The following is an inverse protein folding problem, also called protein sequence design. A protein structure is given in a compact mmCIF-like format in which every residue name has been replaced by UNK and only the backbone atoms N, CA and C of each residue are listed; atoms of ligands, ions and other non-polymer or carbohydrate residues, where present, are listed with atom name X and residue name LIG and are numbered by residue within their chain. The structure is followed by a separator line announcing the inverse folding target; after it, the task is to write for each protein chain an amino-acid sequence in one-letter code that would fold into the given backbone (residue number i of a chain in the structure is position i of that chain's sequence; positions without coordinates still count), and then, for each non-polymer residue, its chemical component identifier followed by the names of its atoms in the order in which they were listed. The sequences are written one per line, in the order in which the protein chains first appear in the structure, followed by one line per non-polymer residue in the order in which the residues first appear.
data_IF_888770973306
#
_entry.id   IF_888770973306
#
_cell.length_a   1.000
_cell.length_b   1.000
_cell.length_c   1.000
_cell.angle_alpha   90.00
_cell.angle_beta   90.00
_cell.angle_gamma   90.00
#
_symmetry.space_group_name_H-M   'P 1'
#
loop_
_entity.id
_entity.type
_entity.pdbx_description
1 polymer ?
#
# COMPACT_ATOMS: atom_id res chain seq x y z
N UNK A 1 30.25 54.55 54.78
CA UNK A 1 30.56 53.05 54.48
C UNK A 1 30.67 52.62 53.26
N UNK A 2 32.03 52.68 52.36
CA UNK A 2 32.67 51.52 51.84
C UNK A 2 31.55 50.46 51.40
N UNK A 3 31.70 49.68 51.05
CA UNK A 3 32.71 49.53 49.72
C UNK A 3 32.21 48.89 48.44
N UNK A 4 33.32 49.61 47.27
CA UNK A 4 33.86 48.50 46.11
C UNK A 4 33.76 47.23 46.07
N UNK A 5 32.73 46.21 44.97
CA UNK A 5 33.43 45.17 44.41
C UNK A 5 33.92 45.23 43.09
N UNK A 6 34.80 44.76 43.20
CA UNK A 6 36.13 43.95 41.76
C UNK A 6 35.47 43.38 40.69
N UNK A 7 35.88 44.19 39.37
CA UNK A 7 36.39 43.09 38.40
C UNK A 7 37.46 42.30 38.55
N UNK A 8 37.49 40.84 38.29
CA UNK A 8 38.34 39.81 37.62
C UNK A 8 37.87 39.03 36.54
N UNK A 9 38.54 39.37 35.54
CA UNK A 9 38.51 38.16 34.21
C UNK A 9 39.31 37.04 35.06
N UNK A 10 39.06 35.79 34.47
CA UNK A 10 39.41 34.52 34.61
C UNK A 10 39.56 33.74 33.13
N UNK A 11 40.65 33.04 32.62
CA UNK A 11 40.47 32.77 30.90
C UNK A 11 39.16 31.39 30.48
N UNK A 12 39.62 30.92 29.41
CA UNK A 12 38.89 30.13 28.83
C UNK A 12 39.00 28.29 29.17
N UNK A 13 38.30 27.57 29.85
CA UNK A 13 38.82 26.15 29.74
C UNK A 13 38.10 25.30 28.37
N UNK A 14 38.95 24.88 27.80
CA UNK A 14 38.79 23.62 26.64
C UNK A 14 38.03 22.78 26.96
N UNK A 15 36.85 22.61 26.71
CA UNK A 15 36.20 21.33 26.69
C UNK A 15 36.09 20.89 25.30
N UNK A 16 36.65 19.96 25.17
CA UNK A 16 36.84 18.83 24.54
C UNK A 16 35.40 17.96 24.24
N UNK A 17 34.14 17.97 23.68
CA UNK A 17 33.33 17.25 23.56
C UNK A 17 33.26 16.51 22.47
N UNK A 18 33.60 15.02 23.41
CA UNK A 18 33.54 13.35 22.43
C UNK A 18 31.80 13.24 21.83
N UNK A 19 32.08 13.77 20.42
CA UNK A 19 31.19 13.38 20.02
C UNK A 19 30.66 11.86 19.39
N UNK A 20 29.81 11.23 20.67
CA UNK A 20 29.70 9.71 20.82
C UNK A 20 28.80 10.02 19.61
N UNK A 21 28.62 9.10 17.82
CA UNK A 21 27.58 9.20 17.10
C UNK A 21 26.87 8.03 17.54
N UNK A 22 25.91 8.89 17.82
CA UNK A 22 24.28 7.92 18.03
C UNK A 22 24.14 7.93 16.50
N UNK A 23 24.26 6.40 16.09
CA UNK A 23 23.77 6.28 14.79
C UNK A 23 22.22 5.76 14.81
N UNK A 24 21.06 7.10 14.65
CA UNK A 24 19.99 7.31 14.43
C UNK A 24 19.40 6.26 13.25
N UNK A 25 19.51 4.86 14.12
CA UNK A 25 18.58 4.19 13.18
C UNK A 25 17.08 4.50 12.99
N UNK A 26 17.07 4.88 11.10
CA UNK A 26 15.63 5.52 10.73
C UNK A 26 15.16 4.37 10.39
N UNK A 27 14.01 4.54 11.41
CA UNK A 27 12.64 3.77 11.39
C UNK A 27 12.19 4.32 10.11
N UNK A 28 11.86 3.38 9.21
CA UNK A 28 11.18 3.49 7.82
C UNK A 28 9.76 3.60 8.69
N UNK A 29 8.90 4.59 8.08
CA UNK A 29 7.48 4.76 8.68
C UNK A 29 7.06 3.93 7.92
N UNK A 30 6.45 2.86 8.48
CA UNK A 30 5.04 1.73 8.35
C UNK A 30 4.35 2.49 7.18
N UNK A 31 4.19 1.66 6.33
CA UNK A 31 3.46 1.79 4.62
C UNK A 31 1.80 2.07 5.65
N UNK A 32 1.68 3.34 6.01
CA UNK A 32 -0.23 3.86 5.81
C UNK A 32 -1.25 3.24 4.78
N UNK A 33 -2.46 2.13 5.16
CA UNK A 33 -2.62 1.09 4.45
C UNK A 33 -4.34 2.30 3.82
N UNK A 34 -4.26 2.73 2.78
CA UNK A 34 -6.04 3.23 2.54
C UNK A 34 -7.17 1.46 2.50
N UNK A 35 -7.86 2.11 3.46
CA UNK A 35 -9.24 1.04 3.57
C UNK A 35 -10.15 1.60 3.15
N UNK A 36 -11.00 3.21 3.42
CA UNK A 36 -11.76 3.60 2.44
C UNK A 36 -11.97 5.37 2.30
N UNK A 37 -12.05 5.27 1.17
CA UNK A 37 -12.05 6.65 0.73
C UNK A 37 -13.61 6.60 0.11
N UNK A 38 -14.10 7.52 0.82
CA UNK A 38 -15.85 8.85 0.48
C UNK A 38 -15.38 9.65 0.52
N UNK A 39 -16.12 10.26 -0.39
CA UNK A 39 -16.93 12.15 -1.13
C UNK A 39 -18.02 11.80 -1.63
N UNK A 40 -18.84 12.96 -0.97
CA UNK A 40 -20.55 13.24 -1.24
C UNK A 40 -20.13 14.98 -2.02
N UNK A 41 -20.62 15.15 -2.77
CA UNK A 41 -20.48 16.90 -3.28
C UNK A 41 -22.32 17.09 -3.20
N UNK A 42 -22.48 17.38 -1.99
CA UNK A 42 -24.41 16.82 -1.56
C UNK A 42 -24.50 18.98 -1.97
N UNK A 43 -25.81 18.55 -3.04
CA UNK A 43 -26.37 19.95 -2.97
C UNK A 43 -27.49 19.98 -2.19
N UNK A 44 -27.77 21.52 -2.06
CA UNK A 44 -28.85 22.33 -0.96
C UNK A 44 -30.00 21.57 -1.64
N UNK A 45 -31.56 20.96 -0.78
CA UNK A 45 -32.36 20.33 -1.27
C UNK A 45 -33.58 20.49 -0.18
N UNK A 46 -35.13 20.47 -0.45
CA UNK A 46 -35.68 20.12 0.42
C UNK A 46 -35.83 18.84 0.54
N UNK A 47 -36.78 17.98 1.44
CA UNK A 47 -36.83 16.31 1.64
C UNK A 47 -37.79 16.36 0.19
N UNK A 48 -37.91 15.01 -0.07
CA UNK A 48 -38.27 14.59 -1.13
C UNK A 48 -38.28 12.82 -1.09
N UNK A 49 -39.47 12.53 -0.69
CA UNK A 49 -39.09 10.79 -0.34
C UNK A 49 -38.83 10.20 -1.67
N UNK A 50 -39.01 10.75 -3.16
CA UNK A 50 -38.26 9.75 -4.18
C UNK A 50 -36.79 10.65 -4.34
N UNK A 51 -36.30 11.38 -3.54
CA UNK A 51 -34.70 11.91 -3.55
C UNK A 51 -34.66 11.88 -2.40
N UNK A 52 -33.59 10.28 -1.63
CA UNK A 52 -33.09 10.59 -0.40
C UNK A 52 -31.98 11.57 -0.47
N UNK A 53 -31.47 11.20 0.94
CA UNK A 53 -30.24 12.09 1.52
C UNK A 53 -29.41 11.50 0.64
N UNK A 54 -28.34 12.11 0.11
CA UNK A 54 -26.72 11.94 -0.54
C UNK A 54 -26.24 11.22 0.19
N UNK A 55 -25.79 10.05 -0.01
CA UNK A 55 -25.23 9.40 1.30
C UNK A 55 -24.22 8.45 0.17
N UNK A 56 -22.75 7.91 1.05
CA UNK A 56 -21.72 6.78 0.15
C UNK A 56 -21.62 5.72 1.37
N UNK A 57 -21.53 4.73 0.78
CA UNK A 57 -21.27 3.76 1.78
C UNK A 57 -19.90 2.86 0.78
N UNK A 58 -18.97 2.57 1.75
CA UNK A 58 -18.16 1.18 1.53
C UNK A 58 -17.55 0.15 2.75
N UNK A 59 -18.17 -1.03 2.10
CA UNK A 59 -17.60 -2.13 2.81
C UNK A 59 -16.02 -2.09 2.74
N UNK A 60 -15.40 -2.54 4.39
CA UNK A 60 -13.83 -2.44 4.54
C UNK A 60 -13.66 -3.74 5.34
N UNK A 61 -12.24 -4.12 5.24
CA UNK A 61 -12.01 -5.23 6.34
C UNK A 61 -10.83 -4.36 7.08
N UNK A 62 -10.64 -4.21 8.18
CA UNK A 62 -9.40 -3.70 8.96
C UNK A 62 -8.01 -4.81 8.95
N UNK A 63 -6.89 -4.95 8.13
CA UNK A 63 -6.10 -6.08 8.53
C UNK A 63 -5.84 -6.91 10.00
N UNK A 64 -5.54 -8.16 9.96
CA UNK A 64 -5.26 -9.01 10.86
C UNK A 64 -3.94 -8.00 11.79
N UNK A 65 -4.00 -7.41 12.23
CA UNK A 65 -2.39 -7.06 13.12
C UNK A 65 -2.44 -5.88 13.67
N UNK A 66 -1.81 -5.76 14.73
CA UNK A 66 -1.65 -4.84 15.94
C UNK A 66 -1.05 -3.39 14.88
N UNK A 67 -2.01 -2.42 15.50
CA UNK A 67 -2.16 -1.05 14.38
C UNK A 67 -2.97 0.04 15.17
N UNK A 68 -2.69 1.35 14.12
CA UNK A 68 -3.32 2.80 14.47
C UNK A 68 -4.33 2.70 13.56
N UNK A 69 -5.36 2.61 13.69
CA UNK A 69 -6.75 3.45 12.80
C UNK A 69 -6.48 4.42 12.77
N UNK A 70 -6.56 5.35 11.86
CA UNK A 70 -6.77 6.85 11.64
C UNK A 70 -7.79 6.75 10.79
N UNK A 71 -9.13 7.90 11.67
CA UNK A 71 -10.39 7.89 10.93
C UNK A 71 -10.42 9.88 10.49
N UNK A 72 -10.23 10.05 9.21
CA UNK A 72 -10.19 11.93 9.17
C UNK A 72 -11.40 11.72 8.14
N UNK A 73 -12.28 12.70 8.60
CA UNK A 73 -13.15 13.63 8.08
C UNK A 73 -13.14 14.69 7.73
N UNK A 74 -13.43 15.67 6.92
CA UNK A 74 -13.55 16.78 6.55
C UNK A 74 -15.12 17.33 5.65
N UNK A 75 -14.73 18.59 6.08
CA UNK A 75 -15.99 19.05 5.42
C UNK A 75 -15.50 20.54 4.96
N UNK A 76 -16.07 21.05 3.67
CA UNK A 76 -15.33 22.18 2.97
C UNK A 76 -15.69 23.76 3.87
N UNK A 77 -17.22 23.22 4.33
CA UNK A 77 -18.04 23.76 4.84
C UNK A 77 -19.02 23.61 5.91
N UNK A 78 -18.48 23.83 7.36
CA UNK A 78 -19.57 23.53 8.20
C UNK A 78 -20.78 23.89 8.44
N UNK A 79 -22.18 22.79 8.49
CA UNK A 79 -23.65 23.94 8.62
C UNK A 79 -24.21 23.36 9.81
N UNK A 80 -23.71 22.55 10.71
CA UNK A 80 -24.13 22.44 11.68
C UNK A 80 -25.02 20.76 11.62
N UNK A 81 -26.17 20.60 12.64
CA UNK A 81 -26.98 19.51 12.00
C UNK A 81 -26.31 18.27 11.92
N UNK A 82 -27.53 17.17 11.73
CA UNK A 82 -27.21 15.80 11.80
C UNK A 82 -26.63 15.38 10.48
N UNK A 83 -25.86 14.02 10.10
CA UNK A 83 -25.04 13.71 9.13
C UNK A 83 -23.39 13.31 9.57
N UNK A 84 -22.40 13.62 8.88
CA UNK A 84 -21.13 13.43 9.39
C UNK A 84 -20.43 11.57 8.49
N UNK A 85 -20.18 11.00 9.12
CA UNK A 85 -20.13 9.85 9.29
C UNK A 85 -20.34 8.69 10.35
N UNK A 86 -20.61 7.57 10.35
CA UNK A 86 -20.58 6.36 10.57
C UNK A 86 -19.77 5.07 10.34
N UNK A 87 -19.10 4.44 11.05
CA UNK A 87 -18.98 3.11 10.42
C UNK A 87 -19.43 1.71 11.56
N UNK A 88 -19.60 1.10 10.96
CA UNK A 88 -20.36 -0.63 11.80
C UNK A 88 -20.17 -1.75 11.24
N UNK A 89 -20.61 -2.53 12.30
CA UNK A 89 -20.05 -3.64 11.53
C UNK A 89 -21.16 -4.57 10.91
N UNK A 90 -21.02 -5.25 9.65
CA UNK A 90 -21.88 -5.16 8.85
C UNK A 90 -22.52 -6.20 9.58
N UNK A 91 -22.18 -7.49 10.44
CA UNK A 91 -22.70 -8.22 11.02
C UNK A 91 -23.28 -7.89 11.86
N UNK A 92 -23.59 -6.54 12.26
CA UNK A 92 -24.12 -6.24 13.86
C UNK A 92 -23.94 -6.76 14.82
N UNK A 93 -22.38 -7.26 14.96
CA UNK A 93 -22.11 -7.84 15.69
C UNK A 93 -21.69 -6.64 17.27
N UNK A 94 -21.29 -6.81 18.28
CA UNK A 94 -20.83 -6.18 19.59
C UNK A 94 -20.00 -5.70 19.58
N UNK A 95 -18.94 -6.01 18.41
CA UNK A 95 -17.48 -5.65 18.54
C UNK A 95 -17.01 -4.12 17.68
N UNK A 96 -16.44 -3.22 18.56
CA UNK A 96 -15.51 -2.00 18.63
C UNK A 96 -14.32 -2.15 17.39
N UNK A 97 -14.34 -0.72 16.54
CA UNK A 97 -13.57 -0.82 15.61
C UNK A 97 -11.71 -0.87 16.53
N UNK A 98 -12.34 -0.31 17.73
CA UNK A 98 -10.49 -0.16 18.24
C UNK A 98 -10.73 -0.12 20.04
N UNK A 99 -10.21 0.37 20.99
CA UNK A 99 -10.10 0.33 22.27
C UNK A 99 -9.77 2.55 22.30
N UNK A 100 -10.31 2.93 23.25
CA UNK A 100 -9.64 3.91 23.69
C UNK A 100 -9.47 5.17 22.92
N UNK A 101 -10.12 4.99 21.55
CA UNK A 101 -9.80 6.24 20.64
C UNK A 101 -9.92 7.63 21.01
N UNK A 102 -8.80 8.64 20.50
CA UNK A 102 -8.86 9.81 20.73
C UNK A 102 -9.43 10.49 19.17
N UNK A 103 -10.42 11.63 19.81
CA UNK A 103 -10.88 12.41 19.03
C UNK A 103 -10.78 13.73 19.05
N UNK A 104 -9.44 14.39 17.80
CA UNK A 104 -9.29 15.76 17.58
C UNK A 104 -10.59 16.20 16.26
N UNK A 105 -10.85 17.26 16.80
CA UNK A 105 -11.58 18.22 16.18
C UNK A 105 -11.25 19.71 15.75
N UNK A 106 -10.65 20.05 14.34
CA UNK A 106 -10.16 21.23 13.82
C UNK A 106 -11.54 22.19 12.94
N UNK A 107 -11.43 23.38 13.52
CA UNK A 107 -11.88 23.82 14.85
C UNK A 107 -12.09 22.79 16.16
N UNK A 108 -12.02 23.01 17.03
CA UNK A 108 -12.78 22.15 18.34
C UNK A 108 -14.50 22.86 18.30
N UNK A 109 -14.57 23.80 18.19
CA UNK A 109 -16.25 24.48 18.20
C UNK A 109 -16.28 25.38 16.82
N UNK A 110 -16.03 24.51 15.64
CA UNK A 110 -16.69 25.31 14.59
C UNK A 110 -17.94 25.89 14.65
N UNK A 111 -17.71 27.25 13.71
CA UNK A 111 -18.89 28.02 13.20
C UNK A 111 -19.28 27.90 11.99
N UNK A 112 -20.48 28.00 11.39
CA UNK A 112 -21.44 27.99 10.33
C UNK A 112 -20.45 28.44 9.60
N UNK A 113 -19.77 28.13 8.54
CA UNK A 113 -19.43 28.77 7.19
C UNK A 113 -17.88 27.89 7.10
N UNK A 114 -17.63 27.71 8.15
CA UNK A 114 -15.63 27.13 8.28
C UNK A 114 -15.61 25.79 7.78
N UNK A 115 -14.27 25.49 7.52
CA UNK A 115 -14.13 24.33 6.90
C UNK A 115 -13.69 23.94 8.42
N UNK A 116 -14.05 22.27 8.49
CA UNK A 116 -14.16 21.65 9.44
C UNK A 116 -13.56 20.17 9.33
N UNK A 117 -12.75 19.67 10.27
CA UNK A 117 -12.02 18.08 10.26
C UNK A 117 -11.96 17.48 11.60
N UNK A 118 -12.22 16.07 11.25
CA UNK A 118 -12.01 15.74 12.74
C UNK A 118 -11.12 14.31 12.33
N UNK A 119 -10.35 14.02 12.95
CA UNK A 119 -9.47 13.26 13.14
C UNK A 119 -9.75 12.02 14.43
N UNK A 120 -9.59 11.07 14.31
CA UNK A 120 -10.23 9.63 15.07
C UNK A 120 -9.19 8.62 15.20
N UNK A 121 -8.13 8.55 16.35
CA UNK A 121 -7.48 7.71 16.45
C UNK A 121 -7.75 6.61 17.55
N UNK A 122 -7.60 5.05 16.38
CA UNK A 122 -8.15 3.71 17.48
C UNK A 122 -6.35 3.14 17.31
N UNK A 123 -6.44 2.73 18.68
CA UNK A 123 -5.72 1.78 18.72
C UNK A 123 -6.20 0.01 18.37
N UNK A 124 -5.84 -0.34 17.61
CA UNK A 124 -6.42 -1.40 16.78
C UNK A 124 -5.54 -2.63 17.12
N UNK A 125 -5.95 -4.08 17.52
CA UNK A 125 -5.17 -5.29 17.84
C UNK A 125 -5.53 -6.45 16.96
N UNK A 126 -6.38 -6.13 16.62
CA UNK A 126 -7.58 -7.14 15.95
C UNK A 126 -8.79 -7.27 14.96
N UNK A 127 -9.27 -7.43 13.87
CA UNK A 127 -10.58 -7.43 13.86
C UNK A 127 -10.90 -8.44 12.55
N UNK A 128 -11.05 -9.42 12.39
CA UNK A 128 -11.49 -10.72 11.31
C UNK A 128 -12.87 -10.07 10.38
N UNK A 129 -13.36 -8.92 10.57
CA UNK A 129 -14.78 -8.66 10.39
C UNK A 129 -14.80 -7.54 9.14
N UNK A 130 -15.62 -7.94 8.39
CA UNK A 130 -16.19 -6.83 7.59
C UNK A 130 -17.14 -5.37 8.21
N UNK A 131 -16.51 -4.44 8.24
CA UNK A 131 -17.32 -2.90 8.72
C UNK A 131 -17.47 -2.33 7.27
N UNK A 132 -19.08 -1.48 7.61
CA UNK A 132 -19.75 -0.46 6.62
C UNK A 132 -18.97 1.29 7.02
N UNK A 133 -18.52 1.64 6.25
CA UNK A 133 -18.36 3.51 6.45
C UNK A 133 -19.18 3.53 5.49
N UNK A 134 -20.03 4.69 5.98
CA UNK A 134 -21.41 5.06 5.43
C UNK A 134 -20.85 7.27 6.00
N UNK A 135 -21.40 7.90 4.96
CA UNK A 135 -21.02 8.97 5.04
C UNK A 135 -22.11 9.70 4.68
N UNK A 136 -22.55 10.62 5.24
CA UNK A 136 -23.85 11.22 4.95
C UNK A 136 -24.13 12.70 4.88
N UNK A 137 -24.88 13.29 4.26
CA UNK A 137 -24.80 14.64 4.08
C UNK A 137 -25.78 15.30 5.07
N UNK A 138 -25.24 16.29 5.52
CA UNK A 138 -25.94 17.62 6.52
C UNK A 138 -27.39 17.49 6.22
N UNK A 139 -27.66 17.72 7.66
CA UNK A 139 -29.82 18.54 7.14
C UNK A 139 -30.18 18.22 8.62
N UNK A 140 -31.07 19.21 8.29
CA UNK A 140 -31.78 19.69 9.74
C UNK A 140 -32.62 18.96 10.66
N UNK A 141 -32.64 17.55 10.43
CA UNK A 141 -33.20 17.01 11.21
C UNK A 141 -33.00 15.25 11.33
N UNK A 142 -32.96 15.09 12.35
CA UNK A 142 -32.32 13.36 12.06
C UNK A 142 -32.59 12.30 11.51
N UNK A 143 -33.92 12.91 11.34
CA UNK A 143 -34.81 11.68 10.72
C UNK A 143 -35.36 12.54 9.28
N UNK A 144 -34.64 12.51 7.91
CA UNK A 144 -34.94 12.95 6.89
C UNK A 144 -36.31 11.84 6.75
N UNK A 145 -35.77 10.74 6.87
CA UNK A 145 -37.15 9.69 6.75
C UNK A 145 -38.23 9.69 7.48
N UNK A 146 -38.25 10.13 9.12
CA UNK A 146 -39.85 10.11 10.17
C UNK A 146 -40.48 10.64 9.79
N UNK A 147 -40.32 12.37 9.39
CA UNK A 147 -41.03 13.69 9.76
C UNK A 147 -41.80 14.24 8.42
N UNK A 148 -41.26 13.36 6.70
CA UNK A 148 -41.61 14.34 5.53
C UNK A 148 -41.33 15.57 5.51
N UNK A 149 -40.20 15.93 6.20
CA UNK A 149 -39.69 17.31 6.30
C UNK A 149 -38.13 17.48 6.69
N UNK A 150 -37.51 18.75 5.91
CA UNK A 150 -36.03 19.35 6.71
C UNK A 150 -35.94 19.57 5.05
N UNK A 151 -34.31 19.71 4.90
CA UNK A 151 -33.08 19.98 4.03
C UNK A 151 -32.15 19.16 4.25
N UNK A 152 -31.54 18.90 2.79
CA UNK A 152 -30.14 18.73 3.14
C UNK A 152 -29.32 19.94 2.51
N UNK A 153 -28.23 20.00 3.33
CA UNK A 153 -27.25 21.41 2.61
C UNK A 153 -26.63 21.53 1.75
N UNK A 154 -25.85 21.80 1.50
CA UNK A 154 -24.82 21.99 0.21
C UNK A 154 -23.52 21.64 1.26
N UNK A 155 -22.64 20.67 0.49
CA UNK A 155 -21.37 21.02 0.87
C UNK A 155 -20.67 19.65 0.58
N UNK A 156 -19.56 19.71 0.85
CA UNK A 156 -18.49 18.86 -0.05
C UNK A 156 -17.81 18.30 1.86
N UNK A 157 -17.86 16.81 1.89
CA UNK A 157 -17.84 16.22 2.44
C UNK A 157 -16.67 14.66 2.19
N UNK A 158 -15.86 14.40 2.84
CA UNK A 158 -14.77 13.65 2.39
C UNK A 158 -14.26 12.64 3.89
N UNK A 159 -14.61 11.41 3.80
CA UNK A 159 -14.08 10.43 4.79
C UNK A 159 -12.98 9.56 4.18
N UNK A 160 -11.88 9.17 5.31
CA UNK A 160 -10.80 8.60 4.92
C UNK A 160 -10.97 7.67 5.90
N UNK A 161 -10.43 5.80 5.91
CA UNK A 161 -9.83 5.41 6.91
C UNK A 161 -8.74 4.37 6.69
N UNK A 162 -7.50 5.12 7.13
CA UNK A 162 -5.96 4.27 6.96
C UNK A 162 -6.05 3.59 8.49
N UNK A 163 -5.61 2.76 7.40
CA UNK A 163 -4.75 1.71 8.85
C UNK A 163 -2.96 1.71 8.43
N UNK A 164 -2.49 1.69 10.44
CA UNK A 164 -0.87 2.23 10.04
C UNK A 164 -0.69 1.22 10.95
N UNK A 165 0.30 0.22 10.82
CA UNK A 165 0.12 -1.38 11.46
C UNK A 165 1.35 -0.63 12.15
N UNK A 166 0.99 -1.40 13.69
CA UNK A 166 1.94 -0.73 14.68
C UNK A 166 3.51 -1.28 14.26
N UNK A 167 4.40 -0.53 13.90
CA UNK A 167 5.49 -1.38 13.33
C UNK A 167 5.84 -2.15 14.25
N UNK A 168 5.90 -3.64 13.68
CA UNK A 168 6.45 -5.33 14.24
C UNK A 168 7.79 -5.04 14.83
N UNK A 169 7.71 -5.52 15.87
CA UNK A 169 9.42 -5.97 16.16
C UNK A 169 9.80 -6.27 15.57
N UNK A 170 11.03 -5.56 15.07
CA UNK A 170 11.89 -6.11 13.61
C UNK A 170 11.50 -7.47 12.63
N UNK A 171 10.41 -7.38 12.21
CA UNK A 171 10.10 -8.62 11.28
C UNK A 171 11.80 -8.64 10.74
N UNK A 172 12.08 -9.61 10.61
CA UNK A 172 13.86 -10.09 10.18
C UNK A 172 12.97 -9.84 8.57
N UNK A 173 13.88 -8.95 8.18
CA UNK A 173 13.63 -8.05 6.80
C UNK A 173 12.29 -8.96 6.18
N UNK A 174 11.45 -8.12 5.11
CA UNK A 174 10.58 -9.24 4.82
C UNK A 174 10.55 -10.09 3.81
N UNK A 175 11.11 -11.29 4.71
CA UNK A 175 11.27 -11.81 3.39
C UNK A 175 10.35 -11.77 2.29
N UNK A 176 11.01 -11.28 1.03
CA UNK A 176 10.33 -11.66 -0.43
C UNK A 176 9.88 -12.94 -1.02
N UNK A 177 8.96 -13.83 -0.02
CA UNK A 177 8.59 -15.08 -0.26
C UNK A 177 7.28 -14.76 -1.48
N UNK A 178 7.43 -14.27 -2.84
CA UNK A 178 6.63 -14.09 -3.40
C UNK A 178 6.04 -15.32 -4.03
N UNK A 179 4.80 -15.68 -4.86
CA UNK A 179 3.82 -16.78 -4.97
C UNK A 179 4.95 -17.58 -6.04
N UNK A 180 6.23 -17.34 -6.56
CA UNK A 180 6.89 -17.96 -7.31
C UNK A 180 7.61 -18.84 -7.29
N UNK A 181 7.50 -20.55 -7.69
CA UNK A 181 8.00 -21.15 -7.18
C UNK A 181 7.02 -22.54 -8.13
N UNK A 182 8.18 -23.72 -7.76
CA UNK A 182 7.32 -24.90 -8.05
C UNK A 182 6.98 -25.00 -7.13
N UNK A 183 5.41 -25.60 -6.94
CA UNK A 183 4.22 -25.98 -5.91
C UNK A 183 3.79 -27.71 -6.70
N UNK A 184 3.35 -28.29 -5.35
CA UNK A 184 2.60 -29.24 -5.42
C UNK A 184 1.82 -29.53 -5.10
N UNK A 185 0.00 -29.20 -5.95
CA UNK A 185 -0.84 -29.26 -6.08
C UNK A 185 -1.69 -30.71 -5.76
N UNK A 186 -3.25 -30.93 -4.97
CA UNK A 186 -3.21 -32.03 -4.93
C UNK A 186 -3.36 -33.09 -6.31
N UNK A 187 -3.58 -34.15 -5.74
CA UNK A 187 -3.00 -35.50 -7.10
C UNK A 187 -1.60 -35.07 -7.47
N UNK A 188 -0.48 -34.66 -7.09
CA UNK A 188 0.86 -34.52 -7.19
C UNK A 188 1.31 -33.96 -8.65
N UNK A 189 -0.23 -32.68 -8.87
CA UNK A 189 0.43 -32.10 -10.38
C UNK A 189 1.26 -30.72 -9.86
N UNK A 190 2.49 -30.69 -10.35
CA UNK A 190 3.75 -29.58 -10.50
C UNK A 190 2.83 -28.51 -10.79
N UNK A 191 2.70 -27.13 -10.55
CA UNK A 191 2.80 -26.36 -11.50
C UNK A 191 3.86 -25.10 -11.18
N UNK A 192 4.20 -24.68 -12.04
CA UNK A 192 5.28 -23.34 -11.86
C UNK A 192 4.76 -21.90 -12.16
N UNK A 193 4.98 -21.43 -11.16
CA UNK A 193 4.59 -20.29 -10.67
C UNK A 193 5.94 -19.03 -11.13
N UNK A 194 5.68 -17.84 -11.64
CA UNK A 194 6.74 -17.48 -12.39
C UNK A 194 6.87 -15.64 -12.05
N UNK A 195 7.91 -14.85 -12.13
CA UNK A 195 7.33 -13.60 -11.44
C UNK A 195 6.65 -12.73 -12.34
N UNK A 196 6.38 -13.05 -13.67
CA UNK A 196 6.40 -12.36 -14.55
C UNK A 196 4.59 -12.05 -14.62
N UNK A 197 4.02 -12.88 -13.53
CA UNK A 197 2.13 -12.99 -13.41
C UNK A 197 1.76 -14.03 -14.08
N UNK A 198 2.25 -14.89 -14.94
CA UNK A 198 2.52 -16.34 -15.87
C UNK A 198 2.57 -17.40 -14.70
N UNK A 199 1.97 -18.60 -14.92
CA UNK A 199 2.72 -20.23 -14.63
C UNK A 199 1.84 -21.34 -15.64
N UNK A 200 2.43 -22.72 -15.30
CA UNK A 200 1.85 -23.82 -16.28
C UNK A 200 1.84 -24.65 -14.82
N UNK A 201 0.78 -25.45 -15.00
CA UNK A 201 1.00 -27.28 -14.72
C UNK A 201 1.80 -28.17 -15.85
N UNK A 202 2.03 -29.16 -15.12
CA UNK A 202 2.61 -30.47 -15.51
C UNK A 202 1.62 -31.01 -16.83
N UNK A 203 0.34 -30.94 -16.40
CA UNK A 203 -1.01 -30.76 -17.53
C UNK A 203 -0.78 -30.16 -19.21
N UNK A 204 0.31 -28.93 -18.77
CA UNK A 204 0.37 -28.12 -19.93
C UNK A 204 -1.15 -27.06 -19.81
N UNK A 205 -1.63 -27.13 -18.36
CA UNK A 205 -2.55 -26.19 -18.14
C UNK A 205 -1.67 -24.61 -18.23
N UNK A 206 -1.93 -23.28 -18.46
CA UNK A 206 -1.35 -22.52 -18.60
C UNK A 206 -2.21 -21.31 -17.38
N UNK A 207 -1.34 -20.52 -16.77
CA UNK A 207 -2.10 -19.56 -16.05
C UNK A 207 -1.66 -18.09 -15.70
N UNK A 208 -2.29 -17.27 -15.25
CA UNK A 208 -1.79 -16.14 -14.77
C UNK A 208 -2.05 -15.51 -13.27
N UNK A 209 -1.59 -14.89 -13.07
CA UNK A 209 -1.84 -14.44 -11.54
C UNK A 209 -1.62 -12.90 -11.27
N UNK A 210 -2.68 -12.32 -9.89
CA UNK A 210 -2.47 -10.80 -10.06
C UNK A 210 -2.52 -11.13 -8.31
N UNK A 211 -1.43 -10.36 -7.42
CA UNK A 211 -1.48 -9.67 -6.19
C UNK A 211 -2.47 -8.63 -6.00
N UNK A 212 -3.55 -9.62 -4.89
CA UNK A 212 -4.83 -9.22 -4.44
C UNK A 212 -4.59 -7.80 -3.09
N UNK A 213 -3.47 -8.99 -2.15
CA UNK A 213 -3.27 -8.25 -0.81
C UNK A 213 -1.99 -8.67 -0.21
N UNK A 214 -0.90 -7.59 -0.83
CA UNK A 214 0.60 -8.13 -0.03
C UNK A 214 0.80 -8.33 1.30
N UNK A 215 -0.24 -7.45 2.04
CA UNK A 215 0.04 -7.86 3.32
C UNK A 215 -0.63 -9.09 3.41
N UNK A 216 -1.41 -10.05 3.29
CA UNK A 216 -1.85 -11.03 3.76
C UNK A 216 -1.71 -12.03 2.32
N UNK A 217 -0.63 -11.85 1.65
CA UNK A 217 -0.02 -12.85 0.78
C UNK A 217 -1.51 -13.88 -0.23
N UNK A 218 -2.71 -12.86 -0.32
CA UNK A 218 -3.81 -13.08 -0.94
C UNK A 218 -3.19 -13.23 -2.76
N UNK A 219 -3.59 -13.69 -3.30
CA UNK A 219 -3.23 -14.08 -4.75
C UNK A 219 -4.59 -14.37 -5.34
N UNK A 220 -4.97 -14.23 -7.04
CA UNK A 220 -6.04 -14.39 -7.76
C UNK A 220 -5.17 -15.12 -9.44
N UNK A 221 -5.50 -16.48 -9.37
CA UNK A 221 -4.58 -17.14 -10.30
C UNK A 221 -5.86 -17.47 -11.34
N UNK A 222 -5.72 -17.17 -12.56
CA UNK A 222 -6.85 -17.72 -13.71
C UNK A 222 -6.09 -18.39 -14.61
N UNK A 223 -6.71 -19.60 -14.82
CA UNK A 223 -6.53 -20.77 -15.70
C UNK A 223 -6.95 -20.77 -16.80
N UNK A 224 -6.49 -21.14 -18.02
CA UNK A 224 -6.79 -21.28 -19.38
C UNK A 224 -8.07 -22.31 -19.45
N UNK A 225 -7.92 -23.14 -18.38
CA UNK A 225 -9.43 -24.52 -18.18
C UNK A 225 -10.43 -23.50 -17.99
N UNK A 226 -10.20 -22.40 -17.49
CA UNK A 226 -11.76 -21.89 -17.10
C UNK A 226 -11.42 -21.66 -15.46
N UNK A 227 -11.49 -22.09 -15.11
CA UNK A 227 -10.96 -21.65 -13.64
C UNK A 227 -10.45 -20.62 -12.50
N UNK A 228 -11.04 -19.56 -11.83
CA UNK A 228 -10.15 -18.53 -10.62
C UNK A 228 -10.05 -19.25 -9.55
N UNK A 229 -8.88 -19.35 -8.84
CA UNK A 229 -8.28 -19.16 -7.41
C UNK A 229 -8.15 -17.94 -7.08
N UNK A 230 -8.95 -18.01 -5.81
CA UNK A 230 -8.29 -17.13 -4.77
C UNK A 230 -7.39 -17.85 -3.46
N UNK A 231 -6.32 -17.27 -3.17
CA UNK A 231 -4.96 -18.15 -3.21
C UNK A 231 -4.80 -16.97 -1.75
N UNK A 232 -4.32 -17.54 -1.10
CA UNK A 232 -3.21 -17.36 1.10
C UNK A 232 -1.91 -18.33 0.54
N UNK A 233 -1.00 -17.57 0.45
CA UNK A 233 0.37 -17.98 0.32
C UNK A 233 0.59 -17.61 2.27
N UNK A 234 1.19 -18.97 2.60
CA UNK A 234 2.08 -19.01 4.16
C UNK A 234 2.72 -17.96 4.43
N UNK A 235 2.79 -17.19 5.61
CA UNK A 235 3.99 -16.79 5.69
C UNK A 235 5.64 -17.32 5.42
N UNK A 236 5.58 -18.41 5.54
CA UNK A 236 6.60 -19.19 5.64
C UNK A 236 6.97 -19.49 4.06
N UNK A 237 6.17 -18.87 3.52
CA UNK A 237 6.48 -19.22 2.07
C UNK A 237 6.41 -20.36 1.51
N UNK A 238 6.18 -21.29 2.28
CA UNK A 238 6.48 -22.74 1.95
C UNK A 238 5.23 -23.65 1.56
N UNK A 239 3.58 -23.03 1.81
CA UNK A 239 2.81 -23.33 1.59
C UNK A 239 1.30 -22.34 1.14
N UNK A 240 0.63 -23.02 0.60
CA UNK A 240 -0.33 -21.86 0.48
C UNK A 240 -1.76 -22.64 -0.26
N UNK A 241 -2.99 -22.61 0.20
CA UNK A 241 -4.04 -22.67 0.31
C UNK A 241 -5.17 -21.58 -0.68
N UNK A 242 -6.36 -22.49 -1.77
CA UNK A 242 -6.62 -21.90 -2.18
C UNK A 242 -8.47 -22.35 -2.52
N UNK A 243 -9.27 -21.33 -2.91
CA UNK A 243 -10.80 -21.73 -3.00
C UNK A 243 -10.84 -21.70 -4.64
N UNK A 244 -11.17 -22.00 -5.16
CA UNK A 244 -11.89 -22.24 -6.82
C UNK A 244 -12.75 -21.68 -7.14
N UNK A 245 -13.67 -20.95 -7.84
CA UNK A 245 -14.83 -20.38 -8.71
C UNK A 245 -15.94 -21.39 -8.23
N UNK A 246 -15.87 -22.83 -7.86
CA UNK A 246 -16.71 -23.84 -8.03
C UNK A 246 -16.88 -24.18 -6.14
N UNK A 247 -15.86 -23.21 -5.65
CA UNK A 247 -16.10 -23.37 -3.99
C UNK A 247 -14.96 -24.50 -4.16
N UNK A 248 -14.54 -25.29 -4.09
CA UNK A 248 -13.31 -26.16 -4.15
C UNK A 248 -12.06 -25.74 -3.44
N UNK A 249 -11.68 -26.27 -2.43
CA UNK A 249 -10.79 -25.96 -1.17
C UNK A 249 -9.55 -26.73 -1.42
N UNK A 250 -8.64 -26.48 -1.92
CA UNK A 250 -7.26 -27.10 -2.11
C UNK A 250 -5.82 -26.48 -1.12
N UNK A 251 -4.96 -27.50 -0.74
CA UNK A 251 -3.77 -26.93 -0.28
C UNK A 251 -2.73 -27.48 -1.28
N UNK A 252 -1.37 -26.42 -1.26
CA UNK A 252 -0.18 -26.85 -2.42
C UNK A 252 1.12 -26.47 -1.24
N UNK A 253 1.58 -27.62 -1.97
CA UNK A 253 3.28 -27.10 -1.14
C UNK A 253 4.48 -27.28 -2.02
N UNK A 254 5.22 -26.00 -1.24
CA UNK A 254 6.60 -25.48 -2.84
C UNK A 254 7.68 -26.72 -2.70
N UNK A 255 7.82 -26.77 -3.37
CA UNK A 255 8.78 -28.05 -3.67
C UNK A 255 10.62 -27.56 -4.52
N UNK A 256 10.01 -26.70 -5.09
CA UNK A 256 11.18 -26.04 -5.83
C UNK A 256 11.18 -24.18 -5.40
N UNK A 257 12.54 -23.70 -5.82
CA UNK A 257 12.93 -22.01 -6.26
C UNK A 257 11.42 -21.57 -7.19
N UNK A 258 11.97 -20.32 -7.49
CA UNK A 258 10.57 -19.38 -8.51
C UNK A 258 11.93 -19.95 -9.74
N UNK A 259 11.02 -21.27 -10.95
CA UNK A 259 11.77 -21.41 -12.07
C UNK A 259 12.41 -20.10 -12.87
N UNK A 260 13.36 -20.15 -13.14
CA UNK A 260 14.00 -19.13 -14.15
C UNK A 260 12.86 -18.86 -15.14
N UNK A 261 12.70 -17.81 -15.15
CA UNK A 261 12.25 -16.71 -16.26
C UNK A 261 13.07 -16.99 -16.94
N UNK A 262 13.24 -17.30 -18.17
CA UNK A 262 14.10 -16.90 -19.44
C UNK A 262 14.82 -15.33 -19.66
N UNK A 263 15.47 -14.85 -18.42
CA UNK A 263 15.91 -13.50 -18.31
C UNK A 263 16.84 -13.40 -18.84
N UNK A 264 17.17 -13.97 -19.94
CA UNK A 264 18.27 -13.90 -20.67
C UNK A 264 18.09 -12.31 -21.73
N UNK A 265 17.19 -11.71 -21.55
CA UNK A 265 17.05 -10.70 -22.17
C UNK A 265 17.28 -9.18 -22.07
N UNK A 266 17.29 -9.48 -20.33
CA UNK A 266 18.09 -8.15 -19.97
C UNK A 266 19.21 -7.86 -19.79
N UNK A 267 19.49 -9.29 -19.62
CA UNK A 267 21.15 -9.54 -19.23
C UNK A 267 21.96 -8.56 -20.15
N UNK A 268 23.12 -8.16 -19.80
CA UNK A 268 24.04 -7.24 -20.60
C UNK A 268 24.33 -5.89 -19.96
N UNK A 269 25.27 -5.17 -20.90
CA UNK A 269 25.91 -3.81 -20.41
C UNK A 269 24.74 -2.78 -21.17
N UNK A 270 24.86 -1.78 -20.66
CA UNK A 270 23.60 -0.85 -21.36
C UNK A 270 23.97 0.67 -20.98
N UNK A 271 24.54 1.16 -22.21
CA UNK A 271 25.06 2.98 -22.12
C UNK A 271 23.54 3.29 -21.50
N UNK A 272 23.46 3.89 -20.14
CA UNK A 272 22.38 4.40 -19.43
C UNK A 272 22.33 6.03 -20.02
N UNK A 273 21.93 6.90 -20.78
CA UNK A 273 21.37 7.61 -21.39
C UNK A 273 22.67 8.86 -20.67
N UNK A 274 22.56 10.33 -21.31
CA UNK A 274 23.26 11.14 -20.77
C UNK A 274 23.21 11.29 -19.32
N UNK A 275 24.63 10.81 -19.25
CA UNK A 275 25.05 11.16 -17.39
C UNK A 275 25.28 9.69 -16.57
N UNK A 276 24.68 8.81 -16.72
CA UNK A 276 24.45 8.29 -15.67
C UNK A 276 25.17 6.99 -15.98
N UNK A 277 26.05 6.59 -17.06
CA UNK A 277 27.15 6.08 -17.14
C UNK A 277 26.71 4.46 -17.67
N UNK A 278 27.66 3.84 -17.33
CA UNK A 278 27.30 2.50 -18.23
C UNK A 278 26.84 1.45 -16.85
N UNK A 279 25.53 0.43 -17.22
CA UNK A 279 25.11 -0.04 -16.04
C UNK A 279 25.50 -2.02 -17.18
N UNK A 280 25.71 -2.66 -16.15
CA UNK A 280 25.78 -3.85 -16.35
C UNK A 280 24.83 -4.58 -15.25
N UNK A 281 24.01 -5.26 -15.79
CA UNK A 281 22.90 -6.35 -15.69
C UNK A 281 23.26 -7.98 -15.93
N UNK A 282 23.16 -8.13 -14.90
CA UNK A 282 23.90 -9.63 -14.33
C UNK A 282 22.39 -10.47 -14.33
N UNK A 283 22.24 -11.99 -15.04
CA UNK A 283 21.19 -12.87 -14.67
C UNK A 283 20.78 -13.64 -13.71
N UNK A 284 21.10 -13.20 -12.88
CA UNK A 284 20.69 -13.23 -11.36
C UNK A 284 19.92 -12.36 -10.61
N UNK A 285 19.34 -11.65 -11.71
CA UNK A 285 18.53 -10.10 -10.95
C UNK A 285 19.27 -9.49 -10.65
N UNK A 286 20.40 -9.09 -10.73
CA UNK A 286 21.43 -7.66 -10.03
C UNK A 286 21.94 -7.53 -11.32
N UNK A 287 22.75 -5.83 -10.85
CA UNK A 287 23.33 -5.07 -11.69
C UNK A 287 24.21 -3.88 -10.71
N UNK A 288 24.83 -3.59 -11.47
CA UNK A 288 25.28 -2.25 -10.95
C UNK A 288 26.06 -1.18 -12.23
N UNK A 289 25.97 -0.01 -11.63
CA UNK A 289 27.02 1.02 -12.65
C UNK A 289 28.02 1.57 -12.67
N UNK A 290 28.43 2.40 -13.14
CA UNK A 290 30.08 2.69 -12.88
C UNK A 290 30.39 3.61 -12.00
N UNK A 291 29.40 3.84 -11.46
CA UNK A 291 29.68 4.47 -10.31
C UNK A 291 29.74 3.47 -8.84
N UNK A 292 29.48 2.36 -9.12
CA UNK A 292 29.71 1.38 -7.21
C UNK A 292 28.25 1.34 -7.12
N UNK A 293 27.10 1.96 -7.66
CA UNK A 293 25.65 1.66 -7.41
C UNK A 293 25.00 0.25 -7.74
N UNK A 294 25.00 -0.43 -6.44
CA UNK A 294 23.87 -1.48 -7.01
C UNK A 294 22.73 -1.23 -6.96
N UNK A 295 21.80 -2.34 -8.33
CA UNK A 295 20.68 -2.09 -8.43
C UNK A 295 19.99 -3.49 -8.31
N UNK A 296 18.59 -4.29 -7.79
CA UNK A 296 17.97 -5.51 -8.55
C UNK A 296 17.45 -5.18 -9.75
N UNK A 297 17.16 -6.01 -10.56
CA UNK A 297 15.93 -5.95 -11.41
C UNK A 297 15.27 -7.19 -11.18
N UNK A 298 13.78 -7.05 -11.85
CA UNK A 298 12.78 -8.27 -11.69
C UNK A 298 11.89 -7.83 -13.35
N UNK A 299 11.15 -9.10 -13.70
CA UNK A 299 10.13 -8.59 -14.89
C UNK A 299 8.75 -8.32 -14.27
N UNK A 300 8.61 -7.16 -14.34
CA UNK A 300 7.15 -6.83 -13.95
C UNK A 300 6.06 -7.13 -15.04
N UNK A 301 6.42 -7.15 -16.04
CA UNK A 301 4.90 -7.53 -17.60
C UNK A 301 5.77 -8.13 -18.48
N UNK A 302 5.62 -9.45 -18.57
CA UNK A 302 6.51 -10.06 -19.78
C UNK A 302 5.56 -9.52 -21.32
N UNK A 303 4.11 -10.01 -21.59
CA UNK A 303 3.72 -9.31 -22.15
C UNK A 303 4.46 -7.97 -22.93
N UNK A 304 4.75 -6.99 -22.13
CA UNK A 304 4.89 -5.51 -22.56
C UNK A 304 6.47 -5.69 -22.36
N UNK A 305 6.92 -6.41 -21.73
CA UNK A 305 8.78 -6.52 -21.95
C UNK A 305 9.19 -5.57 -20.48
N UNK A 306 8.26 -5.11 -19.83
CA UNK A 306 8.44 -4.45 -18.73
C UNK A 306 9.12 -5.02 -17.21
N UNK A 307 10.03 -3.71 -16.96
CA UNK A 307 11.28 -4.70 -15.76
C UNK A 307 11.51 -3.04 -14.56
N UNK A 308 11.50 -3.79 -13.68
CA UNK A 308 11.10 -3.05 -12.43
C UNK A 308 12.34 -2.80 -11.71
N UNK A 309 13.53 -1.75 -11.53
CA UNK A 309 14.55 -1.97 -11.37
C UNK A 309 14.88 -1.14 -10.08
N UNK A 310 15.40 -1.27 -8.86
CA UNK A 310 15.15 -1.01 -7.80
C UNK A 310 16.63 -0.75 -7.60
N UNK A 311 17.32 0.88 -7.46
CA UNK A 311 18.61 1.14 -6.92
C UNK A 311 18.79 1.21 -5.50
N UNK A 312 19.99 0.61 -5.05
CA UNK A 312 20.66 0.73 -3.83
C UNK A 312 20.88 2.44 -3.35
N UNK A 313 20.39 3.23 -3.85
CA UNK A 313 20.64 4.94 -3.45
C UNK A 313 19.07 5.29 -3.85
N UNK A 314 18.13 4.49 -3.90
CA UNK A 314 16.66 4.99 -3.10
C UNK A 314 15.75 5.12 -4.80
N UNK A 315 16.26 4.99 -6.26
CA UNK A 315 15.53 5.24 -7.30
C UNK A 315 15.08 3.85 -7.47
N UNK A 316 13.65 4.34 -8.26
CA UNK A 316 13.36 3.31 -8.70
C UNK A 316 13.08 3.14 -10.24
N UNK A 317 13.38 2.76 -11.46
CA UNK A 317 13.11 2.69 -12.87
C UNK A 317 12.22 1.47 -12.98
N UNK A 318 11.07 2.34 -13.93
CA UNK A 318 9.91 1.25 -15.08
C UNK A 318 10.78 1.55 -16.27
N UNK A 319 11.48 -0.38 -17.09
CA UNK A 319 12.01 -0.39 -17.74
C UNK A 319 11.40 -1.14 -19.25
N UNK A 320 10.87 -0.15 -20.10
CA UNK A 320 10.30 -1.57 -21.01
C UNK A 320 11.15 -1.54 -22.19
N UNK A 321 11.94 -2.85 -22.51
CA UNK A 321 12.59 -3.62 -23.50
C UNK A 321 12.15 -3.27 -24.39
N UNK A 322 12.72 -2.90 -25.79
CA UNK A 322 12.56 -2.88 -27.05
C UNK A 322 12.19 -4.34 -27.65
N UNK A 323 11.27 -4.48 -28.69
CA UNK A 323 11.17 -5.74 -29.29
C UNK A 323 12.02 -6.16 -29.71
N UNK A 324 13.42 -5.62 -30.10
CA UNK A 324 14.72 -6.04 -30.56
C UNK A 324 15.80 -6.46 -29.69
N UNK A 325 15.33 -6.30 -28.62
CA UNK A 325 16.58 -6.47 -27.54
C UNK A 325 17.51 -5.79 -27.10
N UNK A 326 17.40 -4.06 -27.86
CA UNK A 326 18.02 -3.08 -27.96
C UNK A 326 18.59 -1.97 -27.13
N UNK A 327 17.35 -1.63 -26.99
CA UNK A 327 17.20 -0.35 -26.35
C UNK A 327 16.38 -0.59 -25.02
N UNK A 328 16.08 0.57 -24.06
CA UNK A 328 15.09 0.67 -23.23
C UNK A 328 14.64 1.63 -23.16
N UNK A 329 13.44 2.15 -22.67
CA UNK A 329 12.35 3.34 -22.14
C UNK A 329 11.99 3.23 -21.16
N UNK A 330 12.82 4.33 -20.16
CA UNK A 330 12.47 4.59 -18.70
C UNK A 330 11.81 5.68 -18.22
N UNK A 331 11.32 5.33 -17.36
CA UNK A 331 10.61 6.40 -16.08
C UNK A 331 10.93 6.02 -14.66
N UNK A 332 11.87 7.11 -13.90
CA UNK A 332 11.72 6.98 -12.66
C UNK A 332 10.62 7.27 -12.13
N UNK A 333 10.42 6.88 -10.37
CA UNK A 333 9.61 7.18 -9.50
C UNK A 333 9.92 8.52 -9.21
N UNK A 334 10.72 9.83 -9.73
CA UNK A 334 10.49 11.18 -9.69
C UNK A 334 9.60 11.47 -11.14
N UNK A 335 9.98 10.64 -12.29
CA UNK A 335 8.58 10.93 -13.28
C UNK A 335 9.35 11.51 -14.38
N UNK A 336 11.37 11.35 -13.92
CA UNK A 336 11.75 11.62 -15.16
C UNK A 336 12.00 10.33 -15.94
N UNK A 337 12.35 10.67 -17.59
CA UNK A 337 12.06 9.68 -18.23
C UNK A 337 13.24 9.96 -19.65
N UNK A 338 14.40 8.84 -19.69
CA UNK A 338 15.03 8.48 -20.45
C UNK A 338 15.02 7.46 -21.17
N UNK A 339 16.04 7.00 -21.76
CA UNK A 339 16.57 6.23 -22.63
C UNK A 339 18.10 5.33 -22.57
N UNK A 340 18.14 3.97 -22.52
CA UNK A 340 19.29 3.39 -22.35
C UNK A 340 19.64 2.17 -23.47
N UNK A 341 20.68 2.47 -23.98
CA UNK A 341 21.33 1.77 -25.72
C UNK A 341 22.00 0.10 -24.70
N UNK A 342 21.83 -1.13 -25.16
CA UNK A 342 22.77 -2.05 -24.76
C UNK A 342 23.92 -1.76 -26.21
N UNK A 343 24.74 -1.77 -25.41
CA UNK A 343 26.60 -2.09 -25.48
C UNK A 343 26.47 -3.43 -26.26
N UNK A 344 26.84 -3.46 -27.83
CA UNK A 344 26.73 -5.12 -28.05
C UNK A 344 27.94 -5.32 -27.65
N UNK A 345 27.57 -6.61 -26.99
CA UNK A 345 29.04 -7.97 -26.31
C UNK A 345 28.10 -9.11 -26.39
N UNK A 346 27.80 -9.92 -27.25
CA UNK A 346 27.57 -11.57 -27.45
C UNK A 346 26.40 -11.58 -27.16
#
# INVERSE_FOLDING_TARGET
MSATFVARRFMPMLAAVVFAGAALCGVTPALAVMLVELKIDATARPYNPDNPLSSAQQDFSVPDAEGQLIVTYTEDRYVGGPGGFTYDPVDLSPEYLGWGGSAEYTPRDPVAGQPFKVVVTYQHSYSKKMWRATLTARHDYQAFQIRDRGQQFAGTLTLTIEFIPKSADPITAPQTSTLEGTWELPGGNMTEIFADGTGHDSRGNTMTWTLLDAARGIYELHWSHGYTDKVTLAPDGKTMSGVNNTGFHWDAVRRGPPPAIETAELTGSWDWGPGSGLVDMLADGTGHDSNGNTLRWTLGNAASRIYVLVWSHGFVDLATLSEDGKSLVLVSNTGAQFSAVRRGGV
#
